data_IF_598346134892
#
_entry.id   IF_598346134892
#
_cell.length_a   1.000
_cell.length_b   1.000
_cell.length_c   1.000
_cell.angle_alpha   90.00
_cell.angle_beta   90.00
_cell.angle_gamma   90.00
#
_symmetry.space_group_name_H-M   'P 1'
#
loop_
_entity.id
_entity.type
_entity.pdbx_description
1 polymer ?
#
# COMPACT_ATOMS: atom_id res chain seq x y z
N UNK A 1 -11.70 -91.67 -15.39
CA UNK A 1 -11.34 -91.47 -14.29
C UNK A 1 -12.22 -90.47 -13.18
N UNK A 2 -13.34 -90.57 -12.83
CA UNK A 2 -13.83 -89.84 -11.64
C UNK A 2 -14.76 -88.86 -11.88
N UNK A 3 -16.04 -89.23 -11.55
CA UNK A 3 -16.76 -88.51 -10.88
C UNK A 3 -17.39 -88.66 -9.68
N UNK A 4 -17.97 -88.07 -8.63
CA UNK A 4 -19.48 -87.68 -8.97
C UNK A 4 -19.55 -86.40 -8.33
N UNK A 5 -20.86 -85.87 -7.69
CA UNK A 5 -21.40 -84.73 -7.83
C UNK A 5 -21.99 -83.64 -6.65
N UNK A 6 -22.79 -82.97 -6.71
CA UNK A 6 -23.91 -82.36 -6.15
C UNK A 6 -23.03 -81.37 -4.42
N UNK A 7 -23.67 -80.15 -4.36
CA UNK A 7 -24.44 -79.80 -3.21
C UNK A 7 -25.31 -78.17 -3.30
N UNK A 8 -26.34 -78.33 -2.63
CA UNK A 8 -27.35 -76.95 -2.39
C UNK A 8 -26.50 -76.33 -1.58
N UNK A 9 -26.91 -75.11 -1.44
CA UNK A 9 -26.76 -74.16 0.07
C UNK A 9 -27.51 -72.88 -0.43
N UNK A 10 -28.98 -72.84 0.17
CA UNK A 10 -29.88 -71.49 0.14
C UNK A 10 -28.98 -71.06 1.51
N UNK A 11 -28.98 -69.64 1.38
CA UNK A 11 -28.71 -68.31 2.39
C UNK A 11 -29.05 -67.15 1.88
N UNK A 12 -29.90 -66.42 2.25
CA UNK A 12 -31.10 -65.74 2.39
C UNK A 12 -30.29 -64.38 2.18
N UNK A 13 -30.82 -63.56 0.65
CA UNK A 13 -31.00 -62.38 0.81
C UNK A 13 -31.18 -61.07 1.95
N UNK A 14 -30.33 -60.29 2.46
CA UNK A 14 -31.19 -59.50 3.23
C UNK A 14 -31.85 -58.06 2.68
N UNK A 15 -32.96 -57.94 3.40
CA UNK A 15 -33.97 -57.00 2.70
C UNK A 15 -33.18 -55.42 2.73
N UNK A 16 -33.05 -54.42 2.03
CA UNK A 16 -32.24 -53.47 2.29
C UNK A 16 -34.00 -52.85 3.20
N UNK A 17 -33.02 -52.39 4.08
CA UNK A 17 -33.81 -51.27 5.43
C UNK A 17 -33.79 -50.15 4.30
N UNK A 18 -35.20 -49.74 4.36
CA UNK A 18 -35.53 -47.91 4.77
C UNK A 18 -34.95 -47.33 5.54
N UNK A 19 -34.62 -46.01 4.85
CA UNK A 19 -33.93 -45.00 5.66
C UNK A 19 -35.14 -44.64 6.55
N UNK A 20 -34.90 -44.56 7.84
CA UNK A 20 -35.65 -43.45 8.81
C UNK A 20 -35.38 -42.01 8.43
N UNK A 21 -36.92 -41.67 8.03
CA UNK A 21 -37.26 -39.97 8.04
C UNK A 21 -36.43 -39.66 9.45
N UNK A 22 -35.46 -39.06 9.72
CA UNK A 22 -35.32 -38.67 11.16
C UNK A 22 -35.63 -36.45 10.49
N UNK A 23 -36.53 -36.13 11.21
CA UNK A 23 -36.98 -34.83 11.28
C UNK A 23 -35.91 -33.79 11.61
N UNK A 24 -34.93 -33.52 10.51
CA UNK A 24 -33.96 -32.41 10.65
C UNK A 24 -34.42 -31.29 11.49
N UNK A 25 -33.88 -31.18 12.23
CA UNK A 25 -33.84 -29.65 13.29
C UNK A 25 -33.50 -29.06 12.41
N UNK A 26 -33.91 -27.98 11.63
CA UNK A 26 -33.23 -26.94 10.75
C UNK A 26 -32.51 -25.91 11.82
N UNK A 27 -31.33 -26.16 12.34
CA UNK A 27 -30.52 -25.52 12.90
C UNK A 27 -30.58 -24.10 12.05
N UNK A 28 -31.18 -23.17 13.20
CA UNK A 28 -30.65 -21.48 12.54
C UNK A 28 -29.43 -21.57 12.23
N UNK A 29 -29.37 -20.58 11.15
CA UNK A 29 -28.59 -20.04 10.47
C UNK A 29 -28.14 -18.92 11.97
N UNK A 30 -26.85 -19.73 12.22
CA UNK A 30 -25.82 -18.48 13.26
C UNK A 30 -25.51 -17.20 12.70
N UNK A 31 -26.49 -16.55 13.34
CA UNK A 31 -26.17 -15.14 13.22
C UNK A 31 -24.56 -14.60 13.75
N UNK A 32 -23.80 -14.28 12.83
CA UNK A 32 -22.53 -13.70 14.24
C UNK A 32 -23.01 -12.14 14.67
N UNK A 33 -22.39 -12.59 16.39
CA UNK A 33 -22.39 -11.53 16.80
C UNK A 33 -21.47 -10.56 16.68
N UNK A 34 -21.66 -9.65 15.47
CA UNK A 34 -20.88 -8.38 14.76
C UNK A 34 -20.96 -7.41 16.16
N UNK A 35 -20.07 -7.92 17.49
CA UNK A 35 -19.96 -6.37 18.09
C UNK A 35 -18.52 -5.86 17.90
N UNK A 36 -18.79 -4.44 17.43
CA UNK A 36 -18.00 -3.29 16.83
C UNK A 36 -18.22 -3.36 15.17
N UNK A 37 -19.01 -2.73 14.43
CA UNK A 37 -18.86 -2.88 13.13
C UNK A 37 -17.70 -1.77 12.26
N UNK A 38 -17.39 -2.86 11.44
CA UNK A 38 -16.24 -2.43 10.56
C UNK A 38 -16.74 -0.95 10.02
N UNK A 39 -15.25 -0.19 10.16
CA UNK A 39 -15.32 1.05 9.47
C UNK A 39 -15.98 1.13 8.07
N UNK A 40 -17.05 2.00 8.13
CA UNK A 40 -17.50 2.50 6.69
C UNK A 40 -17.24 3.77 6.14
N UNK A 41 -16.74 3.97 5.07
CA UNK A 41 -16.18 4.42 3.54
C UNK A 41 -17.20 4.83 2.67
N UNK A 42 -17.11 6.38 2.56
CA UNK A 42 -17.85 7.06 1.19
C UNK A 42 -16.89 6.85 0.05
N UNK A 43 -17.41 6.43 -1.48
CA UNK A 43 -16.94 7.13 -2.17
C UNK A 43 -17.04 8.63 -2.44
N UNK A 44 -15.87 9.27 -2.24
CA UNK A 44 -16.22 10.91 -2.43
C UNK A 44 -15.24 11.09 -4.07
N UNK A 45 -14.31 10.01 -4.72
CA UNK A 45 -14.11 10.34 -5.97
C UNK A 45 -14.35 9.96 -7.09
N UNK A 46 -13.60 10.05 -8.65
CA UNK A 46 -14.44 9.40 -10.13
C UNK A 46 -15.39 9.70 -10.24
N UNK A 47 -15.88 11.11 -9.64
CA UNK A 47 -17.24 11.61 -10.48
C UNK A 47 -16.86 11.69 -11.74
N UNK A 48 -15.83 12.40 -12.53
CA UNK A 48 -15.43 12.44 -13.60
C UNK A 48 -15.27 11.44 -14.55
N UNK A 49 -15.18 10.23 -14.19
CA UNK A 49 -15.53 8.91 -15.05
C UNK A 49 -16.55 8.10 -14.71
N UNK A 50 -17.61 8.49 -13.85
CA UNK A 50 -18.63 7.87 -13.55
C UNK A 50 -17.95 6.24 -12.03
N UNK A 51 -17.43 6.92 -11.44
CA UNK A 51 -16.74 6.22 -10.34
C UNK A 51 -15.66 5.58 -10.28
N UNK A 52 -15.33 4.80 -9.52
CA UNK A 52 -13.92 3.90 -9.06
C UNK A 52 -13.65 2.60 -9.41
N UNK A 53 -12.89 2.61 -10.22
CA UNK A 53 -11.87 1.55 -10.68
C UNK A 53 -12.11 -0.05 -9.59
N UNK A 54 -12.64 -1.33 -9.71
CA UNK A 54 -13.22 -1.95 -8.42
C UNK A 54 -11.85 -2.82 -9.34
N UNK A 55 -11.28 -4.28 -8.56
CA UNK A 55 -10.57 -5.36 -9.27
C UNK A 55 -11.06 -6.26 -8.40
N UNK A 56 -10.77 -7.41 -8.90
CA UNK A 56 -11.16 -8.71 -8.43
C UNK A 56 -10.12 -9.32 -7.29
N UNK A 57 -8.95 -8.95 -7.44
CA UNK A 57 -7.40 -8.83 -6.39
C UNK A 57 -7.11 -7.59 -5.66
N UNK A 58 -6.31 -7.44 -4.78
CA UNK A 58 -5.02 -6.91 -4.37
C UNK A 58 -4.59 -5.53 -5.32
N UNK A 59 -3.70 -6.83 -5.74
CA UNK A 59 -2.91 -6.36 -6.91
C UNK A 59 -3.81 -5.21 -8.09
N UNK A 60 -2.28 -4.39 -8.49
CA UNK A 60 -2.95 -3.54 -9.28
C UNK A 60 -3.10 -4.11 -10.81
N UNK A 61 -1.90 -5.49 -10.79
CA UNK A 61 -2.48 -6.16 -12.31
C UNK A 61 -3.77 -7.10 -12.28
N UNK A 62 -4.31 -7.20 -11.21
CA UNK A 62 -5.72 -7.57 -11.00
C UNK A 62 -7.05 -7.81 -12.16
N UNK A 63 -7.62 -8.87 -12.90
CA UNK A 63 -8.36 -8.54 -13.06
C UNK A 63 -9.72 -6.96 -12.89
N UNK A 64 -9.93 -5.69 -13.59
CA UNK A 64 -10.91 -4.83 -13.44
C UNK A 64 -12.25 -5.66 -13.50
N UNK A 65 -13.12 -5.77 -12.66
CA UNK A 65 -14.44 -5.82 -12.27
C UNK A 65 -14.57 -5.19 -14.11
N UNK A 66 -16.28 -5.48 -15.11
CA UNK A 66 -16.24 -4.47 -15.44
C UNK A 66 -17.51 -3.41 -14.80
N UNK A 67 -17.82 -3.71 -13.76
CA UNK A 67 -18.55 -2.29 -13.48
C UNK A 67 -17.93 -1.74 -12.22
N UNK A 68 -17.95 -0.07 -12.47
CA UNK A 68 -17.05 0.80 -11.37
C UNK A 68 -18.36 1.07 -10.33
N UNK A 69 -17.93 1.29 -9.03
CA UNK A 69 -18.15 1.78 -7.71
C UNK A 69 -18.15 3.25 -8.07
N UNK A 70 -19.57 3.56 -7.83
CA UNK A 70 -20.06 4.97 -7.92
C UNK A 70 -19.84 5.90 -7.13
N UNK A 71 -19.33 7.24 -7.46
CA UNK A 71 -19.60 8.32 -6.67
C UNK A 71 -20.70 8.39 -5.66
N UNK A 72 -20.17 8.57 -4.00
CA UNK A 72 -21.72 8.91 -3.07
C UNK A 72 -22.11 6.97 -2.64
N UNK A 73 -21.38 6.14 -3.16
CA UNK A 73 -21.63 4.63 -2.52
C UNK A 73 -20.87 4.26 -1.22
N UNK A 74 -21.41 3.98 -0.82
CA UNK A 74 -20.96 3.14 0.71
C UNK A 74 -20.43 1.78 1.34
N UNK A 75 -19.81 1.79 1.28
CA UNK A 75 -19.07 0.46 1.23
C UNK A 75 -18.47 0.22 2.91
N UNK A 76 -18.40 -0.74 3.35
CA UNK A 76 -18.06 -1.88 4.58
C UNK A 76 -16.69 -2.16 4.15
N UNK A 77 -15.23 -1.83 5.25
CA UNK A 77 -14.45 -2.19 5.20
C UNK A 77 -14.28 -3.83 5.90
N UNK A 78 -14.07 -4.99 4.78
CA UNK A 78 -13.38 -6.36 5.10
C UNK A 78 -12.34 -6.23 5.36
N UNK A 79 -11.38 -5.56 4.96
CA UNK A 79 -9.75 -5.67 5.01
C UNK A 79 -8.82 -4.41 4.26
N UNK A 80 -7.74 -4.11 4.45
CA UNK A 80 -6.94 -3.36 4.06
C UNK A 80 -5.76 -3.56 4.25
N UNK A 81 -4.84 -3.40 3.05
CA UNK A 81 -3.31 -3.78 2.57
C UNK A 81 -2.88 -2.52 1.52
N UNK A 82 -2.15 -1.81 2.84
CA UNK A 82 -1.91 -0.47 1.80
C UNK A 82 -2.77 0.66 2.16
N UNK A 83 -2.71 1.01 0.88
CA UNK A 83 -3.62 2.07 -0.20
C UNK A 83 -4.62 0.95 -1.09
N UNK A 84 -4.96 -0.15 -0.61
CA UNK A 84 -6.09 -0.81 -1.07
C UNK A 84 -6.86 -1.54 0.16
N UNK A 85 -8.31 -0.96 -0.89
CA UNK A 85 -9.32 -1.51 0.26
C UNK A 85 -10.07 -2.59 -0.43
N UNK A 86 -10.11 -3.91 0.41
CA UNK A 86 -11.38 -4.38 0.22
C UNK A 86 -12.24 -4.34 0.87
N UNK A 87 -13.62 -4.20 0.11
CA UNK A 87 -14.91 -3.77 0.21
C UNK A 87 -15.93 -4.61 0.29
N UNK A 88 -17.51 -4.48 0.95
CA UNK A 88 -18.42 -4.80 0.86
C UNK A 88 -19.71 -3.39 0.24
N UNK A 89 -20.34 -3.46 -0.65
CA UNK A 89 -20.96 -2.74 -0.63
C UNK A 89 -22.38 -2.41 0.32
N UNK A 90 -22.94 -1.21 0.84
CA UNK A 90 -23.92 -1.36 1.85
C UNK A 90 -24.63 0.02 1.45
N UNK A 91 -24.20 0.66 0.44
CA UNK A 91 -25.33 1.27 -0.90
C UNK A 91 -25.20 1.96 -1.75
N UNK A 92 -25.46 1.95 -3.15
CA UNK A 92 -25.07 2.63 -3.64
C UNK A 92 -25.27 1.78 -5.57
N UNK A 93 -24.30 1.93 -6.26
CA UNK A 93 -24.11 1.68 -7.61
C UNK A 93 -22.57 0.51 -7.73
N UNK A 94 -22.88 -0.33 -8.13
CA UNK A 94 -21.41 -1.01 -8.23
C UNK A 94 -21.24 -2.72 -8.20
N UNK A 95 -19.84 -3.23 -8.36
CA UNK A 95 -20.10 -4.62 -7.65
C UNK A 95 -20.10 -4.96 -5.98
N UNK A 96 -20.49 -5.49 -5.75
CA UNK A 96 -21.06 -6.04 -4.42
C UNK A 96 -19.99 -6.13 -3.38
N UNK A 97 -18.40 -6.61 -4.03
CA UNK A 97 -17.54 -6.45 -3.32
C UNK A 97 -16.40 -6.55 -4.32
N UNK A 98 -15.26 -6.37 -3.92
CA UNK A 98 -13.63 -5.69 -4.46
C UNK A 98 -13.04 -5.30 -4.04
N UNK A 99 -11.97 -5.04 -4.89
CA UNK A 99 -10.48 -3.91 -4.07
C UNK A 99 -10.50 -2.79 -4.62
N UNK A 100 -10.35 -1.66 -4.08
CA UNK A 100 -10.16 -0.27 -4.52
C UNK A 100 -9.05 0.26 -4.13
N UNK A 101 -8.62 1.46 -4.80
CA UNK A 101 -7.77 2.08 -3.89
C UNK A 101 -8.38 3.32 -3.19
N UNK A 102 -7.52 3.62 -2.10
CA UNK A 102 -8.36 4.58 -0.70
C UNK A 102 -7.89 6.39 -1.68
N UNK A 103 -6.38 6.30 -1.98
CA UNK A 103 -6.42 7.28 -3.09
C UNK A 103 -5.02 7.03 -4.30
N UNK A 104 -5.39 7.74 -5.07
CA UNK A 104 -4.48 7.53 -6.20
C UNK A 104 -4.28 9.03 -6.59
N UNK A 105 -2.34 9.35 -6.33
CA UNK A 105 -1.97 10.01 -6.01
C UNK A 105 -2.13 11.37 -5.43
N UNK A 106 -2.25 12.56 -5.87
CA UNK A 106 -2.40 13.52 -4.77
C UNK A 106 -4.44 13.22 -4.60
N UNK A 107 -5.55 12.54 -5.13
CA UNK A 107 -7.01 12.61 -4.89
C UNK A 107 -7.65 11.48 -3.85
N UNK A 108 -8.04 11.74 -2.97
CA UNK A 108 -8.65 10.91 -2.23
C UNK A 108 -10.12 10.39 -3.02
N UNK A 109 -9.98 9.07 -2.74
CA UNK A 109 -11.22 8.64 -3.59
C UNK A 109 -12.06 7.71 -2.18
N UNK A 110 -11.93 7.16 -1.53
CA UNK A 110 -12.67 7.03 -0.54
C UNK A 110 -12.48 7.61 1.00
N UNK A 111 -13.33 8.09 1.74
CA UNK A 111 -13.32 8.99 2.63
C UNK A 111 -13.88 7.98 3.92
N UNK A 112 -13.02 8.09 4.67
CA UNK A 112 -13.38 7.01 6.64
C UNK A 112 -14.45 7.65 7.03
N UNK A 113 -16.22 6.95 7.11
CA UNK A 113 -17.37 7.83 8.29
C UNK A 113 -16.98 7.94 9.61
N UNK A 114 -16.32 9.05 10.33
CA UNK A 114 -16.64 9.25 11.75
C UNK A 114 -17.15 9.31 12.12
N UNK A 115 -18.35 8.17 12.37
CA UNK A 115 -19.34 7.53 13.45
C UNK A 115 -20.85 7.39 13.01
N UNK A 116 -21.53 7.03 14.05
CA UNK A 116 -22.72 6.12 13.60
C UNK A 116 -23.70 7.06 12.76
N UNK A 117 -24.51 6.38 11.69
CA UNK A 117 -25.67 7.61 11.47
C UNK A 117 -26.89 7.96 12.31
N UNK A 118 -27.28 9.23 12.66
CA UNK A 118 -27.96 9.51 13.70
C UNK A 118 -29.61 8.89 12.88
N UNK A 119 -30.07 8.04 13.31
CA UNK A 119 -31.81 7.02 12.69
C UNK A 119 -32.11 7.94 13.37
N UNK A 120 -32.73 9.31 11.64
CA UNK A 120 -33.68 10.10 11.49
C UNK A 120 -34.26 9.75 10.36
N UNK A 121 -35.72 9.41 10.46
CA UNK A 121 -36.39 9.90 9.19
C UNK A 121 -37.06 8.79 8.44
N UNK A 122 -38.06 7.84 8.88
CA UNK A 122 -39.11 7.32 8.10
C UNK A 122 -39.73 8.15 6.89
N UNK A 123 -40.16 7.64 6.22
CA UNK A 123 -40.95 8.50 4.78
C UNK A 123 -42.88 8.63 5.21
N UNK A 124 -43.40 9.86 4.62
CA UNK A 124 -44.55 10.12 5.16
C UNK A 124 -45.33 9.04 4.06
N UNK A 125 -46.50 8.56 4.59
CA UNK A 125 -47.37 7.66 3.34
C UNK A 125 -48.48 8.60 2.63
N UNK A 126 -48.90 8.31 1.77
CA UNK A 126 -49.97 9.28 1.03
C UNK A 126 -51.05 9.25 1.59
N UNK A 127 -51.17 10.25 1.49
CA UNK A 127 -53.42 10.23 1.60
C UNK A 127 -53.57 11.84 0.78
N UNK A 128 -54.52 12.33 -0.25
CA UNK A 128 -55.09 13.37 -0.64
C UNK A 128 -56.55 12.84 0.03
N UNK A 129 -57.93 13.68 -0.49
CA UNK A 129 -57.88 15.17 -0.10
C UNK A 129 -59.06 15.77 0.37
N UNK A 130 -59.50 16.97 0.58
CA UNK A 130 -60.53 17.47 -0.41
C UNK A 130 -60.03 19.13 -0.82
N UNK A 131 -60.71 19.78 -1.72
CA UNK A 131 -61.75 20.52 -2.47
C UNK A 131 -61.25 22.24 -1.87
N UNK A 132 -60.70 23.19 -2.31
CA UNK A 132 -60.83 24.49 -1.88
C UNK A 132 -60.35 25.75 -2.70
N UNK A 133 -61.34 25.80 -4.21
CA UNK A 133 -61.84 27.49 -4.64
C UNK A 133 -59.90 28.02 -5.02
N UNK A 134 -59.63 28.29 -5.86
CA UNK A 134 -58.67 29.41 -6.73
C UNK A 134 -59.44 30.74 -6.79
N UNK A 135 -58.76 31.75 -6.67
CA UNK A 135 -59.31 33.04 -7.71
C UNK A 135 -58.28 33.20 -8.91
N UNK A 136 -58.62 33.46 -10.16
CA UNK A 136 -57.55 34.03 -11.27
C UNK A 136 -57.13 34.85 -11.44
N UNK A 137 -55.82 34.90 -11.81
CA UNK A 137 -54.30 35.74 -11.40
C UNK A 137 -54.33 35.63 -13.54
N UNK A 138 -54.03 36.39 -13.89
CA UNK A 138 -54.10 37.54 -15.28
C UNK A 138 -53.11 37.00 -15.77
N UNK A 139 -52.64 37.02 -17.30
CA UNK A 139 -51.78 36.53 -18.08
C UNK A 139 -50.33 37.35 -17.79
N UNK A 140 -49.13 36.53 -17.69
CA UNK A 140 -47.85 37.29 -17.91
C UNK A 140 -47.48 37.70 -19.31
N UNK A 141 -46.44 38.65 -19.84
CA UNK A 141 -46.59 38.98 -21.41
C UNK A 141 -45.11 37.76 -22.03
N UNK A 142 -45.14 37.64 -22.95
CA UNK A 142 -43.75 36.77 -23.80
C UNK A 142 -42.86 37.05 -23.05
N UNK A 143 -41.62 36.66 -22.66
CA UNK A 143 -40.45 36.32 -22.08
C UNK A 143 -39.16 36.36 -23.95
N UNK A 144 -39.13 38.15 -24.15
CA UNK A 144 -37.98 38.12 -25.67
C UNK A 144 -36.96 36.57 -24.99
N UNK A 145 -36.73 36.12 -26.67
CA UNK A 145 -35.57 35.19 -26.68
C UNK A 145 -34.26 35.56 -26.54
N UNK A 146 -33.48 35.20 -25.87
CA UNK A 146 -31.96 35.37 -25.56
C UNK A 146 -31.33 35.51 -26.34
N UNK A 147 -30.50 36.32 -27.09
CA UNK A 147 -29.24 35.82 -28.62
C UNK A 147 -28.79 34.26 -27.97
N UNK A 148 -28.68 33.81 -29.26
CA UNK A 148 -28.34 32.70 -29.58
C UNK A 148 -26.31 33.28 -28.93
N UNK A 149 -25.93 31.60 -28.15
CA UNK A 149 -24.49 32.36 -27.72
C UNK A 149 -23.72 31.67 -28.58
N UNK A 150 -22.58 33.36 -29.18
CA UNK A 150 -21.86 33.01 -30.14
C UNK A 150 -20.65 32.25 -29.98
N UNK A 151 -20.62 31.42 -28.76
CA UNK A 151 -19.76 30.05 -28.44
C UNK A 151 -20.62 28.90 -29.55
N UNK A 152 -21.81 28.76 -29.65
CA UNK A 152 -22.21 27.51 -30.55
C UNK A 152 -21.74 27.65 -31.68
N UNK A 153 -21.77 28.91 -32.55
CA UNK A 153 -21.29 28.99 -34.04
C UNK A 153 -20.13 28.95 -34.18
N UNK A 154 -19.17 29.91 -33.13
CA UNK A 154 -17.40 29.28 -33.15
C UNK A 154 -17.16 27.74 -33.06
N UNK A 155 -17.84 26.80 -31.57
CA UNK A 155 -17.62 25.90 -32.51
C UNK A 155 -18.65 24.76 -33.17
N UNK A 156 -19.08 24.94 -33.76
CA UNK A 156 -19.57 24.80 -35.18
C UNK A 156 -18.40 25.25 -36.53
N UNK A 157 -17.87 26.30 -36.68
CA UNK A 157 -16.81 26.34 -37.39
C UNK A 157 -15.57 25.90 -37.31
N UNK A 158 -14.91 25.62 -35.74
CA UNK A 158 -14.02 24.57 -35.65
C UNK A 158 -14.73 23.01 -35.80
N UNK A 159 -15.17 22.45 -35.54
CA UNK A 159 -15.74 21.26 -35.72
C UNK A 159 -16.14 20.82 -37.36
N UNK A 160 -16.48 21.80 -38.33
CA UNK A 160 -16.06 21.92 -39.87
C UNK A 160 -14.65 21.79 -40.41
N UNK A 161 -14.10 22.67 -39.58
CA UNK A 161 -12.38 22.69 -39.55
C UNK A 161 -11.68 21.99 -39.67
N UNK A 162 -12.37 21.28 -38.49
CA UNK A 162 -11.52 19.94 -37.78
C UNK A 162 -12.36 19.03 -38.31
N UNK A 163 -12.88 17.75 -38.92
CA UNK A 163 -13.34 16.91 -38.43
C UNK A 163 -13.53 15.56 -38.44
N UNK A 164 -12.26 15.79 -38.03
CA UNK A 164 -11.56 14.44 -36.71
C UNK A 164 -11.95 14.75 -35.33
N UNK A 165 -12.99 15.80 -35.04
CA UNK A 165 -13.54 16.48 -34.05
C UNK A 165 -14.99 16.28 -33.34
N UNK A 166 -15.36 15.53 -34.25
CA UNK A 166 -17.17 15.77 -33.92
C UNK A 166 -17.29 14.75 -32.64
N UNK A 167 -16.35 13.33 -32.27
CA UNK A 167 -16.72 13.19 -31.19
C UNK A 167 -15.67 13.46 -29.95
N UNK A 168 -15.23 14.81 -30.18
CA UNK A 168 -14.58 15.48 -28.85
C UNK A 168 -15.51 15.76 -28.18
N UNK A 169 -15.70 15.25 -26.80
CA UNK A 169 -16.54 16.12 -25.69
C UNK A 169 -15.72 17.49 -24.96
N UNK A 170 -16.16 18.61 -25.69
CA UNK A 170 -16.11 20.04 -25.22
C UNK A 170 -16.44 20.55 -23.44
N UNK A 171 -15.07 20.13 -22.80
CA UNK A 171 -15.46 20.77 -21.00
C UNK A 171 -16.37 22.21 -21.23
N UNK A 172 -17.42 22.07 -20.30
CA UNK A 172 -17.85 23.62 -20.37
C UNK A 172 -17.63 24.77 -19.61
N UNK A 173 -16.56 24.19 -19.04
CA UNK A 173 -15.25 25.48 -18.79
C UNK A 173 -14.83 26.40 -20.31
N UNK A 174 -14.75 25.22 -21.10
CA UNK A 174 -14.31 25.86 -22.51
C UNK A 174 -15.58 27.07 -23.09
N UNK A 175 -16.53 27.42 -22.40
CA UNK A 175 -17.58 28.44 -23.09
C UNK A 175 -16.59 29.83 -22.88
N UNK A 176 -15.75 29.59 -22.03
CA UNK A 176 -15.28 31.20 -21.88
C UNK A 176 -12.97 31.14 -22.37
N UNK A 177 -12.94 30.04 -22.43
CA UNK A 177 -11.87 30.09 -23.51
C UNK A 177 -11.40 31.03 -24.24
N UNK A 178 -10.66 31.74 -24.66
CA UNK A 178 -9.91 32.15 -26.28
C UNK A 178 -10.33 31.67 -27.57
N UNK A 179 -10.87 32.52 -28.74
CA UNK A 179 -11.11 31.89 -29.71
C UNK A 179 -9.69 30.89 -30.19
N UNK A 180 -8.71 31.24 -29.77
CA UNK A 180 -7.56 30.06 -30.04
C UNK A 180 -7.01 29.19 -29.44
N UNK A 181 -7.69 29.31 -27.97
CA UNK A 181 -7.64 28.35 -26.66
C UNK A 181 -8.30 26.85 -27.44
N UNK A 182 -9.68 27.45 -27.75
CA UNK A 182 -10.69 26.44 -27.61
C UNK A 182 -10.15 26.11 -29.32
N UNK A 183 -9.59 26.65 -30.85
CA UNK A 183 -8.96 25.94 -31.53
C UNK A 183 -8.02 24.93 -30.87
N UNK A 184 -6.81 25.34 -30.26
CA UNK A 184 -5.67 24.57 -29.95
C UNK A 184 -6.01 23.17 -29.27
N UNK A 185 -7.28 23.43 -28.46
CA UNK A 185 -8.09 22.15 -27.65
C UNK A 185 -8.17 21.07 -28.80
N UNK A 186 -9.40 21.75 -29.78
CA UNK A 186 -9.66 20.73 -30.88
C UNK A 186 -9.22 20.32 -31.89
N UNK A 187 -8.12 20.69 -32.21
CA UNK A 187 -6.75 20.75 -32.75
C UNK A 187 -5.71 19.87 -32.35
N UNK A 188 -5.62 19.78 -31.44
CA UNK A 188 -5.02 18.61 -30.44
C UNK A 188 -5.54 17.32 -29.76
N UNK A 189 -7.00 17.39 -30.57
CA UNK A 189 -8.16 16.40 -30.01
C UNK A 189 -7.98 15.90 -28.49
N UNK A 190 -8.10 17.16 -27.95
CA UNK A 190 -8.54 17.64 -26.51
C UNK A 190 -7.39 17.43 -25.75
N UNK A 191 -6.14 17.25 -25.98
CA UNK A 191 -4.72 16.94 -25.60
C UNK A 191 -4.09 17.64 -24.92
N UNK A 192 -4.41 19.30 -25.27
CA UNK A 192 -3.92 20.36 -25.38
C UNK A 192 -4.89 21.63 -24.23
N UNK A 193 -5.40 21.33 -23.02
CA UNK A 193 -5.96 22.20 -21.97
C UNK A 193 -5.04 23.75 -22.22
N UNK A 194 -5.42 24.81 -22.27
CA UNK A 194 -5.15 26.29 -21.92
C UNK A 194 -3.95 26.24 -20.70
N UNK A 195 -3.15 26.52 -20.87
CA UNK A 195 -2.16 27.15 -19.78
C UNK A 195 -2.75 28.26 -18.77
N UNK A 196 -3.13 27.87 -17.42
CA UNK A 196 -3.79 28.95 -16.46
C UNK A 196 -4.70 29.11 -16.34
N UNK A 197 -5.81 28.34 -16.64
CA UNK A 197 -7.19 28.85 -16.25
C UNK A 197 -7.42 27.49 -14.93
N UNK A 198 -6.92 27.98 -14.23
CA UNK A 198 -7.35 27.46 -12.39
C UNK A 198 -9.08 28.08 -12.16
N UNK A 199 -9.53 27.56 -11.57
CA UNK A 199 -11.35 28.61 -11.62
C UNK A 199 -10.97 29.29 -10.52
N UNK A 200 -11.29 30.77 -10.88
CA UNK A 200 -11.50 32.03 -9.75
C UNK A 200 -12.17 31.69 -8.93
N UNK A 201 -12.02 30.94 -8.15
CA UNK A 201 -13.11 30.67 -6.84
C UNK A 201 -14.23 31.59 -6.54
N UNK A 202 -15.17 31.36 -6.30
CA UNK A 202 -15.57 33.23 -6.14
C UNK A 202 -15.01 33.25 -5.04
N UNK A 203 -14.91 34.91 -4.61
CA UNK A 203 -14.00 35.33 -3.81
C UNK A 203 -15.05 35.79 -2.24
N UNK A 204 -14.67 34.82 -1.01
CA UNK A 204 -15.43 35.32 0.27
C UNK A 204 -15.92 36.33 0.62
N UNK A 205 -16.89 36.84 0.61
CA UNK A 205 -16.69 38.16 1.47
C UNK A 205 -15.81 39.00 2.14
N UNK A 206 -14.86 39.96 2.55
CA UNK A 206 -14.19 40.38 3.18
C UNK A 206 -14.55 39.91 4.58
N UNK A 207 -12.87 39.25 5.43
CA UNK A 207 -13.05 40.08 6.42
C UNK A 207 -11.07 39.51 6.04
N UNK A 208 -10.59 40.89 6.23
CA UNK A 208 -9.24 40.88 7.00
C UNK A 208 -8.37 39.93 7.58
N UNK A 209 -7.76 38.72 7.14
CA UNK A 209 -6.65 37.92 8.03
C UNK A 209 -6.03 36.71 7.31
N UNK A 210 -4.77 37.39 6.86
CA UNK A 210 -3.68 36.90 6.10
C UNK A 210 -3.59 35.24 6.97
N UNK A 211 -4.42 34.43 6.25
CA UNK A 211 -4.65 33.49 5.73
C UNK A 211 -3.60 32.58 5.63
N UNK A 212 -2.44 32.02 6.30
CA UNK A 212 -0.90 31.19 5.64
C UNK A 212 -1.40 30.49 5.12
N UNK A 213 -1.09 30.01 3.89
CA UNK A 213 -1.51 28.52 3.44
C UNK A 213 -1.03 27.41 4.25
N UNK A 214 -1.81 26.16 4.57
CA UNK A 214 -1.98 25.25 4.91
C UNK A 214 -0.25 24.75 4.79
N UNK A 215 0.48 24.77 5.60
CA UNK A 215 2.20 24.60 5.20
C UNK A 215 2.57 23.06 4.34
N UNK A 216 2.63 23.68 3.20
CA UNK A 216 3.84 22.62 2.64
C UNK A 216 4.61 21.92 3.89
N UNK A 217 4.50 20.64 3.72
CA UNK A 217 5.59 19.90 5.03
C UNK A 217 7.18 19.37 4.11
N UNK A 218 7.50 19.90 3.88
CA UNK A 218 8.70 20.48 3.33
C UNK A 218 9.38 20.22 4.41
N UNK A 219 9.91 19.64 5.38
CA UNK A 219 11.07 20.41 6.27
C UNK A 219 12.06 21.28 6.57
N UNK A 220 11.96 21.97 7.53
CA UNK A 220 13.20 23.20 6.86
C UNK A 220 14.31 22.99 7.24
N UNK A 221 14.87 22.08 5.58
CA UNK A 221 16.13 21.99 5.50
C UNK A 221 16.92 23.59 5.12
N UNK A 222 18.12 23.54 5.91
CA UNK A 222 18.61 24.35 5.42
C UNK A 222 19.17 24.86 3.86
N UNK A 223 18.57 25.23 3.03
CA UNK A 223 18.84 25.36 1.53
C UNK A 223 20.35 25.69 1.28
N UNK A 224 20.88 25.06 0.50
CA UNK A 224 22.11 25.40 -0.61
C UNK A 224 22.03 26.93 -1.08
N UNK A 225 23.00 27.84 -1.16
CA UNK A 225 22.52 28.87 -2.26
C UNK A 225 23.26 28.86 -3.13
N UNK A 226 23.02 29.61 -4.26
CA UNK A 226 23.46 29.50 -5.46
C UNK A 226 24.87 28.74 -5.76
N UNK A 227 25.96 29.77 -5.24
CA UNK A 227 27.03 29.69 -4.99
C UNK A 227 27.33 28.66 -4.36
N UNK A 228 27.09 27.76 -3.67
CA UNK A 228 27.77 26.95 -2.65
C UNK A 228 26.87 25.46 -3.30
N UNK A 229 26.06 25.37 -4.26
CA UNK A 229 25.83 24.03 -5.27
C UNK A 229 25.91 24.03 -6.33
N UNK A 230 26.59 25.37 -7.22
CA UNK A 230 27.55 25.75 -8.64
C UNK A 230 29.19 24.92 -7.74
N UNK A 231 29.37 24.95 -6.49
CA UNK A 231 30.85 24.86 -5.67
C UNK A 231 30.45 23.50 -6.20
N UNK A 232 29.89 22.67 -5.36
CA UNK A 232 29.38 21.15 -5.28
C UNK A 232 29.05 20.66 -6.40
N UNK A 233 28.53 21.08 -7.53
CA UNK A 233 28.24 20.57 -8.66
C UNK A 233 29.66 20.56 -9.67
N UNK A 234 30.35 21.15 -9.11
CA UNK A 234 31.95 21.50 -9.88
C UNK A 234 32.72 20.28 -9.56
N UNK A 235 32.88 20.30 -8.37
CA UNK A 235 33.31 19.08 -7.66
C UNK A 235 33.26 17.48 -7.95
N UNK A 236 31.67 18.01 -8.25
CA UNK A 236 30.90 16.14 -8.55
C UNK A 236 31.13 15.63 -9.60
N UNK A 237 31.31 16.83 -10.84
CA UNK A 237 31.56 17.13 -11.93
C UNK A 237 32.79 16.80 -11.98
N UNK A 238 34.20 17.44 -11.17
CA UNK A 238 35.40 16.79 -11.36
C UNK A 238 35.45 15.63 -11.28
N UNK A 239 35.08 14.73 -10.07
CA UNK A 239 35.66 13.43 -9.33
C UNK A 239 34.71 12.26 -11.01
N UNK A 240 33.51 12.68 -11.42
CA UNK A 240 32.97 11.91 -12.55
C UNK A 240 33.70 12.27 -13.95
N UNK A 241 34.48 13.25 -14.13
CA UNK A 241 35.24 13.22 -15.31
C UNK A 241 36.50 12.57 -15.14
N UNK A 242 37.11 11.74 -13.72
CA UNK A 242 38.29 11.25 -13.64
C UNK A 242 38.39 9.97 -14.70
N UNK A 243 39.33 9.82 -15.01
CA UNK A 243 39.60 9.02 -16.20
C UNK A 243 39.17 7.56 -15.32
N UNK A 244 39.57 7.19 -14.52
CA UNK A 244 39.64 5.62 -13.60
C UNK A 244 37.80 5.90 -13.20
N UNK A 245 37.17 6.75 -12.99
CA UNK A 245 35.61 6.62 -12.99
C UNK A 245 34.79 6.28 -14.52
N UNK A 246 35.53 7.36 -15.48
CA UNK A 246 34.87 6.96 -16.51
C UNK A 246 35.68 5.75 -17.29
N UNK A 247 36.82 5.12 -16.94
CA UNK A 247 36.93 3.84 -17.28
C UNK A 247 36.14 2.11 -16.85
N UNK A 248 35.91 2.69 -15.51
CA UNK A 248 35.00 1.89 -14.24
C UNK A 248 33.77 1.49 -14.97
N UNK A 249 33.04 2.77 -15.47
CA UNK A 249 31.53 3.28 -15.99
C UNK A 249 31.86 2.39 -17.44
N UNK A 250 32.60 2.69 -18.15
CA UNK A 250 32.48 1.98 -19.68
C UNK A 250 32.59 0.27 -19.36
N UNK A 251 34.26 -0.18 -18.66
CA UNK A 251 33.63 -1.53 -18.10
C UNK A 251 32.54 -2.15 -17.92
N UNK A 252 31.49 -1.39 -16.96
CA UNK A 252 30.39 -1.47 -16.25
C UNK A 252 29.57 -1.70 -17.72
N UNK A 253 29.61 -0.46 -18.09
CA UNK A 253 28.31 -0.84 -19.70
C UNK A 253 28.37 -2.14 -20.49
N UNK A 254 29.91 -2.20 -20.32
CA UNK A 254 29.98 -3.30 -21.17
C UNK A 254 30.17 -4.88 -21.01
N UNK A 255 29.66 -4.70 -19.70
CA UNK A 255 29.32 -5.94 -18.62
C UNK A 255 27.85 -6.23 -18.96
N UNK A 256 26.70 -5.61 -18.93
CA UNK A 256 25.67 -5.58 -18.49
C UNK A 256 25.51 -5.07 -20.12
N UNK A 257 25.17 -5.59 -21.05
CA UNK A 257 24.61 -5.18 -22.75
C UNK A 257 23.68 -4.95 -22.91
N UNK A 258 22.61 -5.48 -22.12
CA UNK A 258 21.29 -5.90 -22.40
C UNK A 258 20.31 -4.73 -21.09
N UNK A 259 20.98 -4.02 -20.06
CA UNK A 259 20.65 -2.97 -19.46
C UNK A 259 19.37 -2.17 -19.85
N UNK A 260 19.26 -2.10 -21.20
CA UNK A 260 18.34 -0.90 -21.60
C UNK A 260 17.09 -1.98 -22.05
N UNK A 261 16.87 -3.31 -22.32
CA UNK A 261 15.91 -3.56 -22.31
C UNK A 261 15.16 -4.03 -20.75
N UNK A 262 13.73 -3.38 -21.11
CA UNK A 262 12.97 -3.37 -19.90
C UNK A 262 12.26 -4.68 -19.61
N UNK A 263 12.91 -4.90 -17.83
CA UNK A 263 12.75 -5.82 -17.35
C UNK A 263 13.85 -7.29 -17.73
N UNK A 264 15.23 -7.03 -18.66
CA UNK A 264 15.68 -7.72 -18.58
C UNK A 264 16.97 -8.05 -16.96
N UNK A 265 17.29 -8.60 -16.59
CA UNK A 265 18.30 -9.04 -15.16
C UNK A 265 19.55 -8.30 -15.14
N UNK A 266 19.97 -7.90 -16.55
CA UNK A 266 21.33 -6.58 -16.75
C UNK A 266 20.91 -5.08 -16.34
N UNK A 267 19.65 -5.27 -16.45
CA UNK A 267 19.41 -3.58 -15.40
C UNK A 267 19.40 -3.75 -14.36
N UNK A 268 18.93 -4.62 -13.60
CA UNK A 268 18.92 -4.49 -11.99
C UNK A 268 20.24 -4.52 -11.73
N UNK A 269 21.20 -5.45 -11.56
CA UNK A 269 22.45 -5.56 -11.67
C UNK A 269 23.56 -5.14 -11.84
N UNK A 270 23.18 -3.97 -13.12
CA UNK A 270 24.46 -2.84 -13.80
C UNK A 270 23.79 -2.09 -12.80
N UNK A 271 22.77 -1.49 -12.23
CA UNK A 271 22.22 -0.22 -11.70
C UNK A 271 22.61 -0.66 -10.46
N UNK A 272 22.86 -2.14 -9.52
CA UNK A 272 23.44 -1.53 -8.07
C UNK A 272 25.05 -2.16 -8.50
N UNK A 273 25.56 -2.15 -9.27
CA UNK A 273 27.14 -1.93 -9.05
C UNK A 273 27.25 -0.62 -9.73
N UNK A 274 26.26 -0.24 -10.62
CA UNK A 274 26.39 1.45 -11.08
C UNK A 274 26.31 2.56 -9.65
N UNK A 275 25.50 1.99 -8.70
CA UNK A 275 25.33 3.15 -7.70
C UNK A 275 26.24 2.70 -7.18
N UNK A 276 27.29 1.68 -6.60
CA UNK A 276 28.42 1.49 -6.17
C UNK A 276 29.67 2.41 -6.60
N UNK A 277 29.59 2.67 -7.67
CA UNK A 277 30.79 3.38 -8.83
C UNK A 277 30.49 4.62 -8.44
N UNK A 278 28.65 5.17 -8.13
CA UNK A 278 28.78 6.55 -8.30
C UNK A 278 29.31 7.23 -7.09
N UNK A 279 28.66 5.99 -5.40
CA UNK A 279 28.89 6.53 -4.56
C UNK A 279 30.46 6.52 -4.25
N UNK A 280 31.72 6.23 -4.54
CA UNK A 280 32.78 6.37 -4.88
C UNK A 280 33.22 8.09 -4.94
N UNK A 281 32.81 8.41 -5.65
CA UNK A 281 32.63 10.05 -5.92
C UNK A 281 32.22 11.11 -4.64
N UNK A 282 30.37 10.56 -4.55
CA UNK A 282 30.05 10.92 -3.32
C UNK A 282 30.42 11.00 -1.94
N UNK A 283 31.14 10.02 -1.84
CA UNK A 283 32.34 9.64 -0.65
C UNK A 283 33.35 10.86 -0.64
N UNK A 284 34.02 11.09 -1.22
CA UNK A 284 35.20 12.21 -1.54
C UNK A 284 34.71 13.46 -1.15
N UNK A 285 33.20 13.73 -2.26
CA UNK A 285 32.54 15.05 -2.20
C UNK A 285 31.65 15.63 -1.17
N UNK A 286 30.83 14.92 -0.47
CA UNK A 286 29.87 15.23 0.27
C UNK A 286 30.38 15.73 1.76
N UNK A 287 31.60 15.31 2.21
CA UNK A 287 32.12 15.64 3.40
C UNK A 287 32.67 17.25 3.48
N UNK A 288 33.06 17.78 2.13
CA UNK A 288 33.02 18.84 1.89
C UNK A 288 32.33 19.76 2.11
N UNK A 289 30.90 19.42 1.95
CA UNK A 289 29.90 20.10 2.03
C UNK A 289 29.22 20.11 3.16
N UNK A 290 29.87 18.96 4.78
CA UNK A 290 29.00 18.59 5.66
C UNK A 290 28.10 17.96 5.67
N UNK A 291 28.17 17.15 4.84
CA UNK A 291 27.03 16.07 4.17
C UNK A 291 27.49 14.27 4.83
N UNK A 292 26.99 13.54 4.84
CA UNK A 292 27.05 12.52 5.23
C UNK A 292 27.97 11.53 3.80
N UNK A 293 28.63 10.98 3.82
CA UNK A 293 29.62 10.32 2.86
C UNK A 293 28.43 8.46 2.55
N UNK A 294 27.17 9.29 2.54
CA UNK A 294 26.50 7.85 2.66
C UNK A 294 25.06 8.42 1.94
N UNK A 295 24.42 7.40 1.24
CA UNK A 295 23.29 7.49 0.86
C UNK A 295 21.78 8.45 1.64
N UNK A 296 22.24 8.38 2.85
CA UNK A 296 21.72 9.92 3.57
C UNK A 296 21.91 11.18 3.11
N UNK A 297 23.33 11.58 2.92
CA UNK A 297 24.22 12.17 2.31
C UNK A 297 23.55 12.85 1.41
N UNK A 298 23.61 11.85 0.36
CA UNK A 298 22.94 12.14 -1.37
C UNK A 298 21.38 12.55 -1.13
N UNK A 299 20.68 11.91 -0.12
CA UNK A 299 19.29 12.69 0.47
C UNK A 299 19.01 13.88 0.33
N UNK A 300 20.06 14.26 1.85
CA UNK A 300 20.01 15.69 2.50
C UNK A 300 20.63 16.75 1.00
N UNK A 301 21.78 15.95 0.18
CA UNK A 301 22.47 17.06 -0.88
C UNK A 301 21.27 17.48 -1.52
N UNK A 302 20.17 16.58 -1.85
CA UNK A 302 19.42 16.83 -2.87
C UNK A 302 18.15 17.66 -2.58
N UNK A 303 17.71 17.43 -1.37
CA UNK A 303 16.95 18.51 -0.27
C UNK A 303 17.18 19.98 -0.28
N UNK A 304 18.93 19.88 -0.28
CA UNK A 304 19.43 21.07 0.00
C UNK A 304 19.39 21.57 -1.10
N UNK A 305 19.51 21.55 -2.65
CA UNK A 305 19.41 21.46 -3.88
C UNK A 305 18.33 21.84 -4.17
N UNK A 306 17.35 21.67 -4.04
CA UNK A 306 15.36 22.04 -4.45
C UNK A 306 15.63 23.56 -4.92
N UNK A 307 15.92 24.35 -4.04
CA UNK A 307 15.96 25.81 -4.32
C UNK A 307 16.78 26.26 -5.75
N UNK A 308 18.06 25.99 -4.93
CA UNK A 308 19.17 25.88 -6.31
C UNK A 308 19.16 25.86 -7.50
N UNK A 309 18.50 24.41 -7.50
CA UNK A 309 17.74 23.83 -9.14
C UNK A 309 17.41 24.97 -9.95
N UNK A 310 16.18 25.70 -9.25
CA UNK A 310 15.42 26.37 -10.07
C UNK A 310 15.90 27.73 -10.99
N UNK A 311 17.69 27.49 -10.50
CA UNK A 311 18.49 29.03 -10.76
C UNK A 311 19.41 28.01 -12.46
N UNK A 312 19.29 28.63 -13.32
CA UNK A 312 19.66 28.14 -14.96
C UNK A 312 20.90 27.39 -14.93
N UNK A 313 21.78 28.16 -14.24
CA UNK A 313 22.98 27.70 -14.49
C UNK A 313 23.49 26.01 -13.58
N UNK A 314 22.73 25.82 -12.76
CA UNK A 314 22.54 24.82 -11.80
C UNK A 314 22.54 23.99 -12.16
N UNK A 315 20.74 24.15 -12.69
CA UNK A 315 20.28 22.68 -13.96
C UNK A 315 20.80 22.53 -14.70
N UNK A 316 21.75 23.35 -15.40
CA UNK A 316 22.86 23.13 -16.79
C UNK A 316 23.79 22.29 -16.25
N UNK A 317 24.61 22.30 -15.39
CA UNK A 317 25.78 21.84 -14.56
C UNK A 317 24.93 20.32 -14.19
N UNK A 318 23.75 20.70 -13.36
CA UNK A 318 23.12 18.61 -13.08
C UNK A 318 22.66 18.00 -14.62
N UNK A 319 21.72 18.43 -15.25
CA UNK A 319 22.26 18.19 -16.72
C UNK A 319 23.43 17.55 -17.69
N UNK A 320 24.28 18.25 -17.30
CA UNK A 320 25.73 17.79 -17.75
C UNK A 320 26.63 16.80 -16.75
N UNK A 321 26.22 17.04 -15.82
CA UNK A 321 26.46 16.14 -15.12
C UNK A 321 25.90 14.37 -15.21
N UNK A 322 24.24 14.14 -15.37
CA UNK A 322 23.16 12.92 -16.14
C UNK A 322 23.83 12.36 -17.05
N UNK A 323 24.74 13.40 -18.24
CA UNK A 323 25.21 12.98 -19.96
C UNK A 323 26.50 12.36 -19.09
N UNK A 324 27.59 13.01 -18.35
CA UNK A 324 28.15 12.07 -17.96
C UNK A 324 28.54 10.57 -17.30
N UNK A 325 27.26 10.58 -16.72
CA UNK A 325 26.73 9.05 -16.13
C UNK A 325 26.20 8.28 -17.36
N UNK A 326 26.01 8.62 -18.38
CA UNK A 326 25.25 8.32 -19.31
C UNK A 326 24.08 8.33 -18.80
N UNK A 327 23.31 8.84 -18.45
CA UNK A 327 21.78 8.99 -17.71
C UNK A 327 21.09 10.34 -18.89
N UNK A 328 19.61 9.76 -18.72
CA UNK A 328 19.34 11.27 -19.87
C UNK A 328 19.48 12.69 -19.38
N UNK A 329 19.08 13.28 -19.78
CA UNK A 329 19.47 14.95 -19.02
C UNK A 329 18.36 14.96 -17.67
N UNK A 330 17.25 14.98 -17.86
CA UNK A 330 16.21 15.11 -17.21
C UNK A 330 16.08 13.87 -15.66
N UNK A 331 17.05 13.05 -15.87
CA UNK A 331 17.51 11.86 -14.75
C UNK A 331 17.56 12.83 -13.71
N UNK A 332 16.42 12.19 -12.75
CA UNK A 332 16.87 12.08 -10.94
C UNK A 332 17.81 11.13 -10.50
N UNK A 333 19.25 11.28 -10.34
CA UNK A 333 19.66 10.09 -9.28
C UNK A 333 18.51 10.08 -7.99
N UNK A 334 17.11 9.00 -7.89
CA UNK A 334 16.80 9.01 -7.00
C UNK A 334 17.95 7.80 -5.54
N UNK A 335 18.38 8.20 -4.75
CA UNK A 335 18.87 7.02 -3.53
C UNK A 335 17.93 5.79 -3.60
N UNK A 336 18.37 4.32 -3.83
CA UNK A 336 17.44 3.59 -3.72
C UNK A 336 16.91 4.18 -2.04
N UNK A 337 15.18 4.07 -2.34
CA UNK A 337 14.23 4.40 -0.99
C UNK A 337 15.22 2.95 0.15
N UNK A 338 15.50 3.32 0.97
CA UNK A 338 16.10 2.29 2.10
C UNK A 338 14.45 1.35 2.18
N UNK A 339 14.59 0.57 1.87
CA UNK A 339 14.00 -0.22 1.91
C UNK A 339 13.81 -0.70 3.08
N UNK A 340 12.34 -0.15 3.96
CA UNK A 340 12.55 -1.00 5.50
C UNK A 340 13.41 -2.24 5.04
N UNK A 341 14.66 -2.53 5.69
CA UNK A 341 15.76 -3.31 6.47
C UNK A 341 14.55 -4.66 6.77
N UNK A 342 14.00 -5.14 5.41
CA UNK A 342 13.57 -6.24 5.40
C UNK A 342 14.84 -7.35 5.04
N UNK A 343 15.37 -7.13 6.58
CA UNK A 343 16.44 -8.35 6.88
C UNK A 343 16.50 -9.11 5.45
N UNK A 344 17.79 -9.18 4.86
CA UNK A 344 18.72 -9.48 3.79
C UNK A 344 18.51 -11.04 4.10
N UNK A 345 17.75 -11.86 3.96
CA UNK A 345 18.31 -12.92 4.32
C UNK A 345 19.01 -13.61 3.07
N UNK A 346 20.26 -13.80 4.01
CA UNK A 346 21.41 -14.40 3.42
C UNK A 346 21.40 -15.47 3.17
N UNK A 347 21.02 -16.21 2.34
CA UNK A 347 21.31 -18.32 2.69
C UNK A 347 22.79 -18.80 2.49
N UNK A 348 23.68 -18.34 2.67
CA UNK A 348 25.15 -18.28 2.53
C UNK A 348 26.41 -17.74 2.99
N UNK A 349 26.12 -16.95 3.88
CA UNK A 349 26.96 -15.78 4.59
C UNK A 349 28.58 -15.76 4.45
N UNK A 350 29.35 -16.11 3.28
CA UNK A 350 30.61 -15.97 2.74
C UNK A 350 30.77 -15.23 2.41
N UNK A 351 30.70 -13.68 2.43
CA UNK A 351 31.97 -12.64 1.37
C UNK A 351 32.26 -11.93 2.49
N UNK A 352 33.64 -11.82 2.36
CA UNK A 352 34.42 -10.36 3.22
C UNK A 352 33.88 -9.06 3.04
N UNK A 353 33.23 -8.20 4.23
CA UNK A 353 32.85 -7.22 4.17
C UNK A 353 34.31 -6.30 4.47
N UNK A 354 34.68 -5.49 3.93
CA UNK A 354 35.73 -4.32 4.05
C UNK A 354 35.44 -3.11 4.75
N UNK A 355 34.97 -3.41 6.19
CA UNK A 355 35.32 -2.74 7.26
C UNK A 355 33.68 -2.19 8.16
N UNK A 356 33.37 -2.23 9.12
CA UNK A 356 32.66 -1.74 9.78
C UNK A 356 33.44 -0.50 10.34
N UNK A 357 32.67 1.01 10.22
CA UNK A 357 33.38 1.87 10.83
C UNK A 357 33.10 2.39 12.72
N UNK A 358 32.67 1.40 13.21
CA UNK A 358 32.13 1.79 14.56
C UNK A 358 33.10 0.39 15.46
N UNK A 359 33.93 0.78 16.84
CA UNK A 359 34.77 -0.28 17.31
C UNK A 359 33.44 -1.32 18.29
N UNK A 360 33.39 -2.63 18.32
CA UNK A 360 32.79 -3.16 18.81
C UNK A 360 33.46 -2.90 20.12
N UNK A 361 32.45 -3.27 21.04
CA UNK A 361 32.22 -3.19 22.44
C UNK A 361 33.29 -4.46 22.48
N UNK A 362 33.94 -4.83 23.42
CA UNK A 362 34.37 -6.05 24.22
C UNK A 362 33.86 -5.85 25.67
N UNK A 363 33.34 -7.07 25.93
CA UNK A 363 32.87 -7.61 27.12
C UNK A 363 33.69 -7.98 28.09
N UNK A 364 33.29 -8.45 29.65
CA UNK A 364 34.19 -8.11 30.49
C UNK A 364 35.47 -9.37 30.25
N UNK A 365 34.49 -10.28 29.43
CA UNK A 365 35.10 -12.06 29.14
C UNK A 365 36.52 -11.50 27.68
N UNK A 366 36.08 -10.77 27.24
CA UNK A 366 36.84 -10.12 25.98
C UNK A 366 36.97 -11.41 24.58
N UNK A 367 35.58 -11.56 24.35
CA UNK A 367 35.00 -11.54 22.73
C UNK A 367 34.08 -10.79 22.02
N UNK A 368 34.21 -11.06 21.07
CA UNK A 368 32.91 -9.87 20.11
C UNK A 368 31.78 -10.62 19.71
N UNK A 369 30.97 -10.29 20.58
CA UNK A 369 29.44 -10.39 20.30
C UNK A 369 28.87 -10.61 19.13
N UNK A 370 28.39 -11.90 19.27
CA UNK A 370 27.70 -12.83 18.25
C UNK A 370 26.81 -13.74 18.58
N UNK A 371 26.64 -13.87 20.10
CA UNK A 371 25.35 -14.48 20.80
C UNK A 371 24.19 -15.05 20.00
N UNK A 372 24.01 -16.03 19.08
CA UNK A 372 23.05 -16.21 18.59
C UNK A 372 23.10 -18.09 18.09
N UNK A 373 24.27 -18.77 18.31
CA UNK A 373 24.71 -20.12 17.64
C UNK A 373 25.11 -20.43 19.10
N UNK A 374 24.72 -21.67 19.85
CA UNK A 374 25.17 -22.25 20.19
C UNK A 374 25.90 -23.57 19.53
N UNK A 375 27.14 -23.83 19.75
CA UNK A 375 27.89 -25.46 19.21
C UNK A 375 27.02 -26.41 19.81
N UNK A 376 26.16 -27.59 19.43
CA UNK A 376 25.84 -28.76 20.09
C UNK A 376 27.10 -29.99 20.39
N UNK A 377 27.71 -29.78 21.37
CA UNK A 377 28.88 -30.51 21.62
C UNK A 377 29.19 -31.47 21.77
N UNK A 378 27.89 -32.48 21.20
CA UNK A 378 27.70 -33.97 19.96
C UNK A 378 28.38 -33.90 18.92
N UNK A 379 28.15 -32.88 17.71
CA UNK A 379 28.08 -32.91 16.23
C UNK A 379 29.04 -32.01 16.40
N UNK A 380 29.15 -30.78 16.87
CA UNK A 380 30.67 -30.06 16.54
C UNK A 380 28.97 -28.61 15.25
N UNK A 381 27.73 -28.99 15.44
CA UNK A 381 27.26 -27.89 14.15
C UNK A 381 26.23 -26.88 15.33
N UNK A 382 26.90 -25.68 14.69
CA UNK A 382 26.49 -24.47 14.87
C UNK A 382 24.93 -24.52 15.36
N UNK A 383 23.80 -25.05 16.57
CA UNK A 383 22.97 -24.93 16.35
C UNK A 383 22.53 -23.25 16.61
N UNK A 384 21.31 -22.64 15.84
CA UNK A 384 20.88 -21.35 16.31
C UNK A 384 19.95 -22.16 17.27
N UNK A 385 19.70 -21.20 18.53
CA UNK A 385 19.23 -21.26 20.10
C UNK A 385 17.20 -21.02 19.14
N UNK A 386 17.28 -20.40 18.11
CA UNK A 386 16.03 -19.43 17.74
C UNK A 386 15.58 -20.39 16.73
N UNK A 387 14.93 -21.67 16.83
CA UNK A 387 13.92 -22.32 15.68
C UNK A 387 12.79 -21.61 15.80
N UNK A 388 12.62 -20.40 14.28
CA UNK A 388 11.46 -19.92 14.66
C UNK A 388 10.76 -20.52 13.53
N UNK A 389 10.29 -22.09 13.62
CA UNK A 389 9.04 -22.36 12.73
C UNK A 389 7.73 -21.93 13.72
N UNK A 390 7.01 -20.77 13.18
CA UNK A 390 5.85 -20.94 13.27
C UNK A 390 5.28 -22.33 13.33
N UNK A 391 4.60 -22.91 14.23
CA UNK A 391 3.72 -23.47 14.35
C UNK A 391 2.67 -23.84 15.15
N UNK A 392 1.31 -24.70 15.70
CA UNK A 392 0.38 -25.12 15.54
C UNK A 392 0.44 -25.70 17.00
N UNK A 393 -0.70 -25.42 17.84
CA UNK A 393 -0.40 -26.28 18.64
C UNK A 393 -2.02 -26.05 19.93
N UNK A 394 -2.87 -26.91 20.04
CA UNK A 394 -3.77 -27.16 20.68
C UNK A 394 -4.03 -27.23 22.36
N UNK A 395 -4.68 -26.48 22.31
CA UNK A 395 -5.15 -26.40 24.05
C UNK A 395 -5.73 -27.56 24.68
N UNK A 396 -4.87 -27.97 25.40
CA UNK A 396 -5.43 -29.73 26.24
C UNK A 396 -5.90 -29.15 27.87
N UNK A 397 -5.04 -28.67 28.15
CA UNK A 397 -5.70 -27.90 29.96
C UNK A 397 -7.52 -27.58 30.10
N UNK A 398 -8.29 -27.72 30.63
CA UNK A 398 -9.58 -27.43 30.83
C UNK A 398 -9.20 -26.73 32.13
N UNK A 399 -10.83 -25.84 32.09
CA UNK A 399 -11.42 -25.52 31.29
C UNK A 399 -10.72 -24.60 29.81
N UNK A 400 -9.45 -23.67 30.46
CA UNK A 400 -9.30 -23.09 29.61
C UNK A 400 -7.38 -22.68 30.28
N UNK A 401 -6.58 -22.31 29.41
CA UNK A 401 -5.01 -21.46 29.52
C UNK A 401 -5.70 -20.37 30.13
N UNK A 402 -4.65 -19.48 31.04
CA UNK A 402 -3.99 -18.38 30.84
C UNK A 402 -3.12 -18.03 29.98
N UNK A 403 -3.15 -16.94 29.18
CA UNK A 403 -2.74 -16.03 28.28
C UNK A 403 -1.55 -14.78 29.15
N UNK A 404 -0.30 -15.29 29.36
CA UNK A 404 0.09 -13.83 30.14
C UNK A 404 1.12 -13.04 29.02
N UNK A 405 1.66 -11.53 29.65
CA UNK A 405 2.28 -10.15 28.91
C UNK A 405 3.48 -10.44 29.09
N UNK A 406 4.02 -11.57 29.66
CA UNK A 406 5.48 -12.12 29.97
C UNK A 406 5.69 -13.77 30.20
N UNK A 407 6.98 -14.21 29.82
CA UNK A 407 6.67 -15.87 29.79
C UNK A 407 7.15 -16.10 31.66
N UNK A 408 6.34 -15.74 32.50
CA UNK A 408 6.52 -16.06 34.09
C UNK A 408 4.74 -16.06 34.60
N UNK A 409 4.73 -17.60 35.21
CA UNK A 409 3.33 -17.38 35.78
C UNK A 409 2.44 -16.49 36.75
N UNK A 410 3.51 -15.53 37.22
CA UNK A 410 2.70 -14.53 38.21
C UNK A 410 2.53 -13.27 37.06
N UNK A 411 2.72 -13.24 35.91
CA UNK A 411 2.69 -11.91 34.77
C UNK A 411 1.31 -11.76 34.58
N UNK A 412 1.02 -10.44 34.36
CA UNK A 412 -0.40 -10.46 34.49
C UNK A 412 -0.83 -10.62 33.15
N UNK A 413 -2.77 -11.50 33.19
CA UNK A 413 -3.08 -12.54 32.06
C UNK A 413 -3.46 -11.36 31.04
N UNK A 414 -3.32 -11.66 29.85
CA UNK A 414 -3.79 -11.05 28.89
C UNK A 414 -4.91 -11.34 28.15
N UNK A 415 -5.28 -12.61 28.61
CA UNK A 415 -6.42 -13.66 28.24
C UNK A 415 -6.19 -14.74 28.08
N UNK A 416 -7.31 -15.60 27.76
CA UNK A 416 -7.61 -16.94 28.29
C UNK A 416 -7.74 -17.66 26.46
N UNK A 417 -7.54 -18.94 26.64
CA UNK A 417 -7.72 -19.73 25.58
C UNK A 417 -8.60 -20.94 26.09
N UNK A 418 -9.67 -21.06 25.73
CA UNK A 418 -10.69 -22.51 25.50
C UNK A 418 -10.02 -23.84 25.12
N UNK A 419 -10.20 -24.84 26.22
CA UNK A 419 -9.62 -26.28 25.54
C UNK A 419 -10.05 -26.64 24.07
N UNK A 420 -9.37 -27.39 23.61
CA UNK A 420 -9.73 -27.46 22.50
C UNK A 420 -9.27 -26.39 21.48
N UNK A 421 -8.90 -25.13 21.69
CA UNK A 421 -8.59 -23.98 20.94
C UNK A 421 -7.03 -24.09 20.33
N UNK A 422 -6.81 -24.16 19.00
CA UNK A 422 -5.98 -23.99 18.18
C UNK A 422 -4.89 -22.71 18.60
N UNK A 423 -3.99 -22.34 18.45
CA UNK A 423 -3.13 -21.28 18.83
C UNK A 423 -2.09 -21.17 18.30
N UNK A 424 -1.74 -20.07 17.55
CA UNK A 424 -0.61 -20.17 16.66
C UNK A 424 1.04 -19.52 17.82
N UNK A 425 1.66 -20.36 17.45
CA UNK A 425 3.07 -20.08 18.06
C UNK A 425 4.12 -19.50 17.22
N UNK A 426 4.76 -18.66 17.51
CA UNK A 426 6.37 -17.85 16.85
C UNK A 426 7.37 -18.42 17.09
N UNK A 427 7.58 -18.72 18.59
CA UNK A 427 8.86 -19.34 19.00
C UNK A 427 8.51 -20.29 20.24
N UNK A 428 9.07 -20.88 20.58
CA UNK A 428 9.05 -21.53 21.87
C UNK A 428 10.13 -21.27 22.98
N UNK A 429 10.21 -21.21 24.18
CA UNK A 429 11.07 -20.73 25.00
C UNK A 429 10.95 -21.63 26.26
N UNK A 430 12.14 -22.16 26.62
CA UNK A 430 12.72 -22.73 27.50
C UNK A 430 12.07 -24.41 27.48
N UNK A 431 11.21 -25.06 26.61
CA UNK A 431 10.74 -25.52 26.48
C UNK A 431 8.85 -25.68 27.05
N UNK A 432 8.76 -24.77 27.51
CA UNK A 432 7.55 -24.27 28.29
C UNK A 432 6.62 -23.25 28.30
N UNK A 433 7.51 -22.26 27.41
CA UNK A 433 6.46 -21.08 27.15
C UNK A 433 6.18 -21.12 25.47
N UNK A 434 5.05 -20.78 25.10
CA UNK A 434 4.91 -20.86 23.78
C UNK A 434 4.54 -19.22 23.80
N UNK A 435 5.69 -18.51 22.86
CA UNK A 435 5.33 -17.14 22.11
C UNK A 435 4.19 -17.29 21.46
N UNK A 436 2.93 -16.73 21.77
CA UNK A 436 2.11 -16.51 20.46
C UNK A 436 2.32 -15.36 19.59
N UNK A 437 2.05 -16.29 17.92
CA UNK A 437 2.01 -15.25 17.14
C UNK A 437 1.61 -13.90 17.52
N UNK A 438 2.22 -13.04 16.03
CA UNK A 438 2.02 -11.25 16.46
C UNK A 438 0.40 -11.29 16.36
N UNK A 439 -0.49 -12.29 15.27
CA UNK A 439 -1.70 -12.40 14.83
C UNK A 439 -2.52 -12.17 15.89
N UNK A 440 -2.08 -13.54 16.70
CA UNK A 440 -2.70 -14.30 17.81
C UNK A 440 -2.63 -13.09 18.99
N UNK A 441 -1.58 -12.80 19.33
CA UNK A 441 -1.08 -11.41 20.30
C UNK A 441 -1.78 -9.97 20.36
N UNK A 442 -2.02 -9.53 19.16
CA UNK A 442 -3.03 -8.32 18.35
C UNK A 442 -4.35 -8.64 19.00
N UNK A 443 -5.12 -9.93 18.70
CA UNK A 443 -6.26 -10.55 19.24
C UNK A 443 -7.04 -10.87 20.31
N UNK A 444 -5.89 -10.15 21.29
CA UNK A 444 -5.62 -10.05 23.10
C UNK A 444 -5.18 -8.66 23.27
N UNK A 445 -5.28 -7.89 22.43
CA UNK A 445 -4.59 -6.01 22.36
C UNK A 445 -3.18 -6.23 23.46
N UNK A 446 -2.55 -7.47 23.27
CA UNK A 446 -1.38 -7.07 23.43
C UNK A 446 0.21 -7.38 22.50
N UNK A 447 1.15 -6.51 23.11
CA UNK A 447 2.44 -6.45 22.44
C UNK A 447 2.80 -7.62 21.87
N UNK A 448 3.15 -8.57 23.13
CA UNK A 448 3.12 -10.15 22.99
C UNK A 448 2.71 -10.42 24.18
N UNK A 449 2.23 -12.18 23.67
CA UNK A 449 1.33 -13.09 24.84
C UNK A 449 2.06 -14.01 24.39
N UNK A 450 1.76 -14.74 25.24
CA UNK A 450 2.72 -16.13 26.17
C UNK A 450 1.62 -16.70 26.92
N UNK A 451 1.65 -17.82 26.53
CA UNK A 451 0.66 -19.27 27.16
C UNK A 451 2.18 -21.05 27.33
N UNK A 452 1.88 -20.74 28.91
CA UNK A 452 2.44 -22.10 29.40
C UNK A 452 2.50 -23.36 28.61
N UNK A 453 3.41 -24.50 27.93
CA UNK A 453 2.80 -25.35 27.32
C UNK A 453 2.94 -26.76 28.27
N UNK A 454 3.51 -26.59 29.49
CA UNK A 454 3.91 -27.25 30.90
C UNK A 454 3.84 -26.84 31.98
N UNK A 455 2.22 -27.13 33.01
CA UNK A 455 2.21 -26.70 33.89
C UNK A 455 2.40 -27.81 34.97
N UNK A 456 3.20 -29.24 34.85
CA UNK A 456 3.09 -30.00 35.95
C UNK A 456 4.04 -29.21 37.30
N UNK A 457 4.94 -28.45 37.09
CA UNK A 457 5.78 -28.01 38.09
C UNK A 457 4.32 -27.36 38.82
N UNK A 458 3.32 -26.65 38.45
CA UNK A 458 2.31 -25.92 39.21
C UNK A 458 1.37 -26.97 39.49
N UNK A 459 1.16 -27.69 39.51
CA UNK A 459 0.54 -29.33 39.53
C UNK A 459 -0.60 -29.77 38.31
N UNK A 460 -0.39 -28.47 37.76
CA UNK A 460 -1.51 -28.40 36.24
C UNK A 460 -2.02 -29.55 35.24
N UNK A 461 -0.89 -29.98 35.05
CA UNK A 461 -0.64 -31.11 33.93
C UNK A 461 -0.27 -30.41 32.78
N UNK A 462 -0.08 -31.11 31.69
CA UNK A 462 0.16 -30.53 30.39
C UNK A 462 -0.89 -29.66 29.37
N UNK A 463 -0.76 -28.53 29.47
CA UNK A 463 -1.07 -27.48 28.90
C UNK A 463 -1.32 -27.07 27.72
N UNK A 464 -0.97 -27.13 26.66
CA UNK A 464 -0.86 -27.52 25.38
C UNK A 464 -0.02 -28.27 24.32
N UNK A 465 -0.44 -29.09 23.45
CA UNK A 465 -0.27 -30.42 22.65
C UNK A 465 0.38 -29.31 21.32
N UNK A 466 1.79 -29.95 20.71
CA UNK A 466 1.90 -29.34 19.08
C UNK A 466 0.86 -30.41 18.53
N UNK A 467 0.72 -29.84 17.39
CA UNK A 467 0.03 -30.31 16.10
C UNK A 467 0.92 -30.75 15.42
N UNK A 468 1.47 -31.81 15.05
CA UNK A 468 2.08 -32.24 13.58
C UNK A 468 1.21 -32.35 12.81
N UNK A 469 1.92 -31.70 11.65
CA UNK A 469 0.87 -31.35 10.04
C UNK A 469 1.25 -32.74 9.65
#
# INVERSE_FOLDING_TARGET
ALLPPAAKCLHGRPRPRRPHHGHGRREAPHTPSWGMGSPQWEVVGGADKGGIVVRAGKELSSQQLPDKLATGAFVEELGKAGERLHYRLLSGTGPEEGWVSVRLKDKVLLEQRSGAPAADGAPPAAAGPPQGQQPAAAPEPPRKAAPVDDFTERLASLREKFPGSTSLEIPEEARRWSPKDLENFVESGGFIKPFGYTPKRPAPASKAAEKKKPGSNTPDVPQFSVVEALSLMDQLRAGFVERDFQQRLLKLQNQYPNRKQRGHADGLEFFEAFENLVMTVYFKVLPKHKLTPDWDGVRDMYAKLVTALMHPKVKKQHEELNTLLGLPRDAVLKPSKKAEEVFVYRPRMDADVPGFPLPTVEDDDGDEAHEFFVEDRSTGELQSLVESTSCWFKVVHRPHVTVRAKPDPKSNPVGTKLFGARVHVQRVVNSKWLMLHEAEARKLNAQEAWLLSDGRELGLGEMAQRITS
#
